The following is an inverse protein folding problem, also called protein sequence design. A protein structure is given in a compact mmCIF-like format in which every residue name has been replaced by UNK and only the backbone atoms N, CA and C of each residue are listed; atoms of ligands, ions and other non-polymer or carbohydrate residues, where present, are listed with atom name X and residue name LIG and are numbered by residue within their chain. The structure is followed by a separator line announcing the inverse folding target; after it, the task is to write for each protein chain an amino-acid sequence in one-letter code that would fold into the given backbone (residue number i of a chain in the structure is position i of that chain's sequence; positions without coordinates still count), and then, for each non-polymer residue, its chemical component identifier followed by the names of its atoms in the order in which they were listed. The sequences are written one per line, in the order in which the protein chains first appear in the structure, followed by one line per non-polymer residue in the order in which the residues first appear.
data_IF_816132571719
#
_entry.id   IF_816132571719
#
_cell.length_a   1.000
_cell.length_b   1.000
_cell.length_c   1.000
_cell.angle_alpha   90.00
_cell.angle_beta   90.00
_cell.angle_gamma   90.00
#
_symmetry.space_group_name_H-M   'P 1'
#
loop_
_entity.id
_entity.type
_entity.pdbx_description
1 polymer ?
#
# COMPACT_ATOMS: atom_id res chain seq x y z
N UNK A 1 -14.81 57.09 -23.49
CA UNK A 1 -15.76 56.19 -24.43
C UNK A 1 -14.54 54.94 -24.16
N UNK A 2 -14.58 54.51 -23.24
CA UNK A 2 -15.62 52.74 -22.97
C UNK A 2 -15.14 51.49 -23.76
N UNK A 3 -14.20 50.57 -23.78
CA UNK A 3 -14.60 49.82 -23.92
C UNK A 3 -13.03 48.37 -23.56
N UNK A 4 -13.60 48.00 -22.92
CA UNK A 4 -14.44 46.73 -22.12
C UNK A 4 -12.90 45.32 -22.56
N UNK A 5 -12.31 45.13 -21.42
CA UNK A 5 -11.85 43.72 -21.18
C UNK A 5 -11.46 42.57 -22.28
N UNK A 6 -10.64 41.80 -22.47
CA UNK A 6 -10.98 40.74 -23.66
C UNK A 6 -10.10 39.92 -22.10
N UNK A 7 -10.25 39.57 -21.37
CA UNK A 7 -10.26 37.90 -21.05
C UNK A 7 -8.66 37.07 -21.31
N UNK A 8 -8.27 36.82 -20.11
CA UNK A 8 -7.64 35.91 -19.43
C UNK A 8 -7.56 34.43 -20.26
N UNK A 9 -6.52 34.39 -21.11
CA UNK A 9 -6.79 33.04 -21.63
C UNK A 9 -5.72 32.24 -21.58
N UNK A 10 -6.43 31.58 -20.44
CA UNK A 10 -5.93 29.96 -20.49
C UNK A 10 -5.03 29.43 -19.76
N UNK A 11 -4.74 29.39 -18.23
CA UNK A 11 -4.64 28.59 -17.08
C UNK A 11 -5.33 26.98 -17.54
N UNK A 12 -5.28 26.38 -18.96
CA UNK A 12 -5.67 25.09 -18.27
C UNK A 12 -3.59 24.35 -18.75
N UNK A 13 -3.02 24.15 -17.66
CA UNK A 13 -2.41 23.21 -16.82
C UNK A 13 -2.66 22.23 -16.03
N UNK A 14 -4.07 21.73 -16.88
CA UNK A 14 -4.68 20.48 -15.72
C UNK A 14 -3.50 19.18 -15.80
N UNK A 15 -3.07 19.30 -14.88
CA UNK A 15 -2.92 18.04 -13.69
C UNK A 15 -3.02 17.24 -14.43
N UNK A 16 -2.18 16.30 -15.12
CA UNK A 16 -2.33 14.95 -15.49
C UNK A 16 -1.37 14.34 -14.74
N UNK A 17 -1.49 14.43 -13.34
CA UNK A 17 -0.90 14.02 -12.32
C UNK A 17 -1.27 13.05 -11.17
N UNK A 18 -2.19 12.59 -11.40
CA UNK A 18 -3.23 11.07 -10.60
C UNK A 18 -3.50 9.97 -11.80
N UNK A 19 -3.03 9.32 -12.62
CA UNK A 19 -3.82 8.45 -13.16
C UNK A 19 -2.76 6.80 -13.63
N UNK A 20 -1.68 7.64 -13.39
CA UNK A 20 -0.39 5.99 -13.69
C UNK A 20 -0.27 5.03 -12.68
N UNK A 21 -1.25 4.94 -11.60
CA UNK A 21 -0.88 4.14 -11.15
C UNK A 21 -2.21 3.12 -11.23
N UNK A 22 -3.58 3.78 -11.95
CA UNK A 22 -4.53 2.92 -12.29
C UNK A 22 -4.88 2.11 -13.10
N UNK A 23 -4.07 2.26 -14.72
CA UNK A 23 -4.29 1.60 -15.73
C UNK A 23 -2.73 0.77 -16.33
N UNK A 24 -2.25 0.37 -15.63
CA UNK A 24 -0.95 -0.09 -16.65
C UNK A 24 -1.25 -1.94 -16.69
N UNK A 25 -1.68 -2.73 -17.55
CA UNK A 25 -1.35 -3.85 -17.52
C UNK A 25 0.16 -4.02 -17.01
N UNK A 26 0.65 -4.33 -16.18
CA UNK A 26 1.94 -5.03 -15.83
C UNK A 26 1.62 -6.09 -16.01
N UNK A 27 2.70 -6.71 -17.04
CA UNK A 27 2.44 -7.86 -17.39
C UNK A 27 2.62 -8.73 -16.22
N UNK A 28 1.88 -9.30 -15.54
CA UNK A 28 2.30 -9.98 -14.53
C UNK A 28 2.35 -11.31 -14.53
N UNK A 29 3.85 -11.55 -13.84
CA UNK A 29 4.11 -12.84 -13.88
C UNK A 29 3.33 -13.85 -13.23
N UNK A 30 3.72 -14.96 -13.66
CA UNK A 30 2.53 -15.81 -13.49
C UNK A 30 3.78 -17.38 -12.81
N UNK A 31 3.41 -17.61 -11.30
CA UNK A 31 4.58 -18.87 -10.95
C UNK A 31 3.49 -20.14 -10.78
N UNK A 32 3.67 -21.41 -10.54
CA UNK A 32 3.08 -22.47 -10.06
C UNK A 32 2.79 -22.80 -8.86
N UNK A 33 3.49 -21.85 -7.85
CA UNK A 33 3.79 -22.32 -6.18
C UNK A 33 3.56 -20.49 -5.98
N UNK A 34 2.71 -20.31 -4.69
CA UNK A 34 2.94 -19.12 -3.72
C UNK A 34 4.45 -18.91 -3.45
N UNK A 35 5.11 -19.40 -3.15
CA UNK A 35 6.33 -19.03 -2.64
C UNK A 35 7.01 -18.78 -3.93
N UNK A 36 7.06 -19.26 -5.02
CA UNK A 36 8.18 -18.92 -6.78
C UNK A 36 7.48 -17.35 -6.75
N UNK A 37 6.40 -16.82 -6.52
CA UNK A 37 5.28 -15.27 -6.50
C UNK A 37 6.00 -14.58 -5.58
N UNK A 38 6.25 -14.87 -4.39
CA UNK A 38 6.67 -14.10 -3.33
C UNK A 38 8.06 -13.88 -3.40
N UNK A 39 9.09 -14.92 -3.52
CA UNK A 39 10.72 -14.80 -3.21
C UNK A 39 10.98 -14.55 -4.79
N UNK A 40 10.44 -14.55 -5.96
CA UNK A 40 10.63 -13.37 -7.50
C UNK A 40 9.81 -11.88 -6.85
N UNK A 41 8.98 -12.08 -6.75
CA UNK A 41 8.26 -10.78 -6.72
C UNK A 41 8.83 -9.70 -5.55
N UNK A 42 9.59 -10.41 -4.10
CA UNK A 42 10.43 -9.57 -3.44
C UNK A 42 11.54 -9.10 -3.71
N UNK A 43 12.27 -10.25 -4.68
CA UNK A 43 13.71 -9.63 -5.18
C UNK A 43 13.37 -8.66 -6.54
N UNK A 44 12.11 -8.70 -7.15
CA UNK A 44 12.00 -7.70 -8.00
C UNK A 44 12.22 -6.21 -7.43
N UNK A 45 11.12 -6.32 -6.16
CA UNK A 45 10.97 -5.52 -5.24
C UNK A 45 12.79 -4.62 -4.56
N UNK A 46 13.18 -5.46 -5.08
CA UNK A 46 14.94 -5.58 -4.11
C UNK A 46 14.63 -5.70 -2.38
N UNK A 47 14.10 -6.60 -2.10
CA UNK A 47 13.49 -6.91 -0.42
C UNK A 47 13.87 -8.03 -0.44
N UNK A 48 14.37 -8.56 1.24
CA UNK A 48 14.61 -9.70 1.33
C UNK A 48 13.41 -10.58 2.21
N UNK A 49 13.56 -11.95 2.38
CA UNK A 49 12.39 -12.06 3.15
C UNK A 49 12.47 -11.56 4.58
N UNK A 50 13.49 -11.40 5.23
CA UNK A 50 13.67 -10.40 6.27
C UNK A 50 13.03 -9.24 6.41
N UNK A 51 12.86 -8.48 5.41
CA UNK A 51 11.80 -7.32 4.98
C UNK A 51 10.70 -7.14 5.22
N UNK A 52 9.63 -8.98 5.05
CA UNK A 52 8.81 -9.23 4.97
C UNK A 52 8.58 -9.39 6.26
N UNK A 53 7.20 -8.34 6.88
CA UNK A 53 6.28 -8.18 7.98
C UNK A 53 5.39 -9.13 8.43
N UNK A 54 4.87 -9.28 7.42
CA UNK A 54 3.72 -10.51 7.66
C UNK A 54 3.06 -10.98 6.28
N UNK A 55 1.99 -11.95 6.19
CA UNK A 55 1.10 -12.35 5.76
C UNK A 55 -0.63 -11.88 6.52
N UNK A 56 -1.56 -11.53 5.54
CA UNK A 56 -3.03 -11.21 6.22
C UNK A 56 -3.28 -11.97 5.20
N UNK A 57 -4.49 -13.19 5.43
CA UNK A 57 -5.68 -13.52 4.89
C UNK A 57 -6.88 -13.00 4.89
N UNK A 58 -7.32 -11.91 4.22
CA UNK A 58 -9.00 -11.65 4.48
C UNK A 58 -9.72 -11.89 3.11
N UNK A 59 -10.64 -12.44 3.27
CA UNK A 59 -12.47 -12.32 2.74
C UNK A 59 -11.27 -13.32 1.06
N UNK A 60 -10.75 -14.28 1.24
CA UNK A 60 -10.04 -14.94 0.79
C UNK A 60 -8.99 -14.33 -0.13
N UNK A 61 -8.50 -13.30 -0.08
CA UNK A 61 -7.44 -12.73 -0.29
C UNK A 61 -5.89 -12.84 -0.26
N UNK A 62 -5.12 -12.72 0.01
CA UNK A 62 -3.73 -13.10 0.54
C UNK A 62 -3.08 -11.86 0.14
N UNK A 63 -2.26 -11.06 1.13
CA UNK A 63 -1.36 -9.54 1.09
C UNK A 63 -0.67 -10.04 2.19
N UNK A 64 0.80 -9.65 1.96
CA UNK A 64 2.26 -9.75 2.43
C UNK A 64 2.74 -7.46 2.53
N UNK A 65 2.98 -7.74 3.74
CA UNK A 65 3.56 -5.91 4.18
C UNK A 65 4.60 -6.49 4.38
N UNK A 66 5.58 -5.33 3.87
CA UNK A 66 7.06 -5.39 3.83
C UNK A 66 7.41 -3.84 4.04
N UNK A 67 8.30 -4.22 4.58
CA UNK A 67 9.27 -2.84 4.90
C UNK A 67 10.33 -2.56 3.68
N UNK A 68 10.62 -1.20 3.06
CA UNK A 68 11.94 -0.90 2.40
C UNK A 68 12.20 0.23 2.51
N UNK A 69 13.62 0.74 2.62
CA UNK A 69 14.34 1.53 3.01
C UNK A 69 14.67 2.24 1.86
N UNK A 70 14.15 3.82 1.52
CA UNK A 70 13.95 4.85 0.78
C UNK A 70 15.26 5.73 1.18
N UNK A 71 15.67 6.78 0.12
CA UNK A 71 16.17 7.73 0.09
C UNK A 71 16.28 8.52 1.60
N UNK A 72 14.37 8.97 1.70
CA UNK A 72 14.62 9.78 2.66
C UNK A 72 13.59 8.78 4.19
N UNK A 73 13.81 7.58 4.35
CA UNK A 73 13.50 6.69 5.52
C UNK A 73 12.83 5.35 4.91
N UNK A 74 11.67 5.20 5.98
CA UNK A 74 11.55 3.44 5.50
C UNK A 74 10.08 4.00 5.23
N UNK A 75 9.63 2.78 3.88
CA UNK A 75 8.14 2.70 3.38
C UNK A 75 7.70 1.49 3.93
N UNK A 76 6.69 1.23 3.57
CA UNK A 76 5.65 -0.10 3.67
C UNK A 76 4.98 -0.33 2.32
N UNK A 77 5.39 -1.37 1.70
CA UNK A 77 4.43 -1.85 0.64
C UNK A 77 3.63 -2.96 1.03
N UNK A 78 2.53 -3.06 0.16
CA UNK A 78 1.29 -4.10 0.55
C UNK A 78 0.89 -4.79 -0.61
N UNK A 79 0.79 -6.24 -1.14
CA UNK A 79 1.03 -6.10 -2.31
C UNK A 79 0.26 -7.90 -2.15
N UNK A 80 -0.72 -8.22 -2.91
CA UNK A 80 -2.13 -9.07 -2.97
C UNK A 80 -0.97 -9.90 -3.70
N UNK A 81 -1.26 -11.52 -3.24
CA UNK A 81 -0.82 -12.58 -3.82
C UNK A 81 -2.16 -13.28 -4.83
N UNK A 82 -1.84 -13.20 -5.96
CA UNK A 82 -3.03 -12.91 -6.87
C UNK A 82 -3.22 -14.74 -7.39
N UNK A 83 -4.46 -15.13 -7.32
CA UNK A 83 -4.20 -16.95 -8.29
C UNK A 83 -5.65 -16.17 -8.74
N UNK A 84 -4.86 -17.39 -9.59
CA UNK A 84 -5.89 -17.63 -10.80
C UNK A 84 -5.12 -18.61 -11.98
N UNK A 85 -6.41 -19.81 -12.04
CA UNK A 85 -6.06 -21.35 -12.71
C UNK A 85 -4.97 -22.06 -11.93
N UNK A 86 -4.91 -21.95 -10.89
CA UNK A 86 -3.76 -22.38 -9.95
C UNK A 86 -2.59 -21.87 -9.75
N UNK A 87 -2.31 -21.12 -10.67
CA UNK A 87 -1.03 -19.97 -10.56
C UNK A 87 -1.41 -18.85 -9.83
N UNK A 88 0.27 -18.38 -9.45
CA UNK A 88 0.27 -17.37 -8.05
C UNK A 88 0.85 -16.47 -8.73
N UNK A 89 0.68 -14.90 -8.69
CA UNK A 89 1.69 -13.81 -8.85
C UNK A 89 1.56 -12.69 -7.59
N UNK A 90 2.44 -12.22 -8.07
CA UNK A 90 2.90 -10.78 -7.30
C UNK A 90 2.20 -9.76 -7.37
N UNK A 91 0.82 -9.34 -7.17
CA UNK A 91 0.27 -8.30 -7.56
C UNK A 91 0.64 -7.10 -6.69
N UNK A 92 1.57 -5.81 -6.83
CA UNK A 92 1.44 -4.64 -6.48
C UNK A 92 0.04 -4.05 -6.25
N UNK A 93 -0.43 -4.32 -5.15
CA UNK A 93 -2.12 -3.31 -4.61
C UNK A 93 -1.55 -1.97 -4.35
N UNK A 94 -0.55 -1.07 -4.06
CA UNK A 94 -0.76 -0.14 -3.89
C UNK A 94 1.13 0.54 -4.29
N UNK A 95 1.09 1.82 -4.08
CA UNK A 95 1.98 2.38 -4.15
C UNK A 95 2.41 2.41 -2.51
N UNK A 96 4.32 2.44 -2.11
CA UNK A 96 4.66 1.90 -1.27
C UNK A 96 4.49 3.38 -0.30
N UNK A 97 4.06 3.35 0.67
CA UNK A 97 3.82 4.23 2.04
C UNK A 97 4.55 4.74 2.67
N UNK A 98 5.21 6.14 2.90
CA UNK A 98 6.18 6.27 3.55
C UNK A 98 5.71 6.47 4.84
N UNK A 99 6.73 5.62 6.17
CA UNK A 99 5.94 5.64 7.38
C UNK A 99 7.30 6.53 8.53
N UNK A 100 8.56 6.41 8.37
CA UNK A 100 9.28 7.07 8.64
C UNK A 100 9.91 8.15 7.97
N UNK A 101 10.11 9.56 8.32
CA UNK A 101 11.39 10.56 7.58
C UNK A 101 12.51 10.69 8.19
N UNK A 102 13.47 11.27 7.71
CA UNK A 102 14.71 10.63 7.99
C UNK A 102 14.85 12.32 9.19
N UNK A 103 14.43 13.21 8.05
CA UNK A 103 14.46 14.64 7.75
C UNK A 103 13.70 15.16 9.41
N UNK A 104 12.88 14.32 9.50
CA UNK A 104 11.95 15.26 10.48
C UNK A 104 10.77 14.42 11.72
N UNK A 105 11.74 13.42 11.88
CA UNK A 105 10.69 12.26 12.62
C UNK A 105 9.55 11.39 12.63
N UNK A 106 8.79 12.38 11.49
CA UNK A 106 7.51 12.15 11.32
C UNK A 106 6.96 10.86 11.52
N UNK A 107 6.55 10.78 11.51
CA UNK A 107 5.93 8.92 12.02
C UNK A 107 4.08 8.54 11.80
N UNK A 108 3.66 9.13 10.73
CA UNK A 108 2.31 9.43 10.58
C UNK A 108 1.31 8.03 10.51
N UNK A 109 0.82 8.06 11.33
CA UNK A 109 -0.59 7.13 11.02
C UNK A 109 -1.61 7.42 9.61
N UNK A 110 -1.45 6.71 9.43
CA UNK A 110 -2.46 6.35 7.58
C UNK A 110 -3.33 5.44 7.78
N UNK A 111 -4.06 5.72 6.52
CA UNK A 111 -5.12 4.34 6.07
C UNK A 111 -4.99 4.59 4.13
N UNK A 112 -5.31 3.63 3.54
CA UNK A 112 -5.42 3.95 2.63
C UNK A 112 -5.99 2.79 1.72
N UNK A 113 -6.75 3.17 0.85
CA UNK A 113 -7.49 2.02 0.13
C UNK A 113 -6.31 0.86 -0.92
N UNK A 114 -6.33 -0.09 -1.08
CA UNK A 114 -6.20 -1.09 -1.85
C UNK A 114 -7.11 -2.03 -2.70
N UNK A 115 -6.79 -2.33 -3.64
CA UNK A 115 -7.43 -3.48 -4.95
C UNK A 115 -6.58 -5.02 -4.49
N UNK A 116 -7.56 -5.97 -4.64
CA UNK A 116 -6.96 -7.09 -4.75
C UNK A 116 -6.82 -7.42 -6.67
N UNK A 117 -6.14 -8.49 -7.01
CA UNK A 117 -5.93 -8.98 -8.15
C UNK A 117 -7.48 -9.09 -8.07
N UNK A 118 -8.06 -9.59 -7.93
CA UNK A 118 -9.98 -10.11 -8.02
C UNK A 118 -10.41 -8.68 -7.62
N UNK A 119 -10.52 -7.65 -7.50
CA UNK A 119 -11.13 -6.12 -7.54
C UNK A 119 -11.73 -6.21 -6.68
N UNK A 120 -11.55 -6.64 -5.18
CA UNK A 120 -12.03 -6.76 -4.06
C UNK A 120 -11.27 -5.69 -3.55
N UNK A 121 -12.02 -4.55 -2.59
CA UNK A 121 -11.48 -3.66 -2.10
C UNK A 121 -11.13 -3.64 -0.31
N UNK A 122 -10.13 -3.27 0.14
CA UNK A 122 -9.70 -3.00 1.13
C UNK A 122 -9.25 -1.55 1.43
N UNK A 123 -9.35 -1.57 3.01
CA UNK A 123 -8.55 -0.27 3.72
C UNK A 123 -8.02 -0.78 4.71
N UNK A 124 -6.47 -0.24 4.45
CA UNK A 124 -5.46 -0.44 4.96
C UNK A 124 -4.82 0.30 6.11
N UNK A 125 -4.74 0.03 7.10
CA UNK A 125 -4.35 1.22 8.81
C UNK A 125 -3.02 0.61 8.69
N UNK A 126 -1.89 1.88 8.60
CA UNK A 126 -0.54 1.24 8.82
C UNK A 126 -0.01 2.67 10.00
N UNK A 127 0.71 1.75 10.58
CA UNK A 127 1.73 3.84 11.53
C UNK A 127 2.61 2.92 12.42
N UNK A 128 3.15 3.62 13.25
CA UNK A 128 4.35 3.19 14.48
C UNK A 128 3.30 2.64 15.70
N UNK A 129 3.83 1.80 16.33
CA UNK A 129 3.51 1.57 17.03
C UNK A 129 3.85 2.08 18.70
N UNK A 130 3.43 2.60 19.48
CA UNK A 130 3.96 3.19 20.82
C UNK A 130 3.69 1.88 21.65
N UNK A 131 4.16 1.74 22.60
CA UNK A 131 4.62 1.09 23.67
C UNK A 131 3.12 0.79 24.41
N UNK A 132 2.18 1.43 24.41
CA UNK A 132 0.75 1.55 24.72
C UNK A 132 -0.40 0.94 23.94
N UNK A 133 0.35 0.74 22.94
CA UNK A 133 -1.09 0.63 21.53
C UNK A 133 -2.34 -0.78 21.66
N UNK A 134 -3.36 -0.45 22.28
CA UNK A 134 -4.27 -1.45 22.50
C UNK A 134 -5.34 -1.38 21.45
N UNK A 135 -4.99 -0.47 20.54
CA UNK A 135 -6.16 -0.47 19.64
C UNK A 135 -6.07 0.93 18.46
N UNK A 136 -6.79 0.92 17.25
CA UNK A 136 -6.72 1.62 16.14
C UNK A 136 -8.15 1.71 16.09
N UNK A 137 -8.57 3.14 15.81
CA UNK A 137 -10.26 3.36 15.10
C UNK A 137 -10.00 3.37 13.83
N UNK A 138 -11.00 2.42 13.34
CA UNK A 138 -11.23 2.46 11.97
C UNK A 138 -11.90 3.44 11.19
N UNK A 139 -11.98 3.83 10.52
CA UNK A 139 -12.84 4.64 9.49
C UNK A 139 -14.44 4.25 9.77
N UNK A 140 -14.50 2.94 9.82
CA UNK A 140 -16.12 2.71 10.08
C UNK A 140 -16.64 2.91 11.50
N UNK A 141 -15.58 2.94 12.64
CA UNK A 141 -15.60 3.64 14.04
C UNK A 141 -15.73 2.59 15.04
N UNK A 142 -15.10 1.58 14.20
CA UNK A 142 -14.84 0.29 15.45
C UNK A 142 -13.57 0.63 15.46
N UNK A 143 -13.24 0.04 17.06
CA UNK A 143 -11.95 -0.06 17.75
C UNK A 143 -11.26 -1.35 17.86
N UNK A 144 -10.27 -1.89 16.71
CA UNK A 144 -9.78 -3.50 16.61
C UNK A 144 -8.52 -3.14 17.15
N UNK A 145 -7.98 -4.24 17.38
CA UNK A 145 -6.45 -4.51 17.61
C UNK A 145 -6.00 -5.17 16.02
N UNK A 146 -4.42 -3.92 16.03
CA UNK A 146 -3.51 -4.44 14.96
C UNK A 146 -2.81 -5.01 15.21
N UNK A 147 -2.30 -6.39 14.15
CA UNK A 147 -1.23 -6.40 14.09
C UNK A 147 0.50 -5.52 14.11
N UNK A 148 0.56 -6.23 15.08
CA UNK A 148 2.07 -5.46 15.39
C UNK A 148 3.61 -6.37 15.02
N UNK A 149 3.90 -5.59 14.02
CA UNK A 149 5.74 -5.91 14.16
C UNK A 149 6.82 -5.69 15.19
N UNK A 150 7.22 -6.33 16.00
CA UNK A 150 7.95 -6.30 17.51
C UNK A 150 8.58 -5.26 16.68
N UNK A 151 9.81 -5.93 15.83
CA UNK A 151 10.79 -6.10 15.28
C UNK A 151 10.99 -4.33 14.88
N UNK A 152 10.29 -3.98 13.93
CA UNK A 152 9.91 -3.01 13.47
C UNK A 152 9.68 -1.62 14.34
N UNK A 153 8.51 -2.23 15.74
CA UNK A 153 7.40 -1.49 16.01
C UNK A 153 6.26 -0.40 14.87
N UNK A 154 6.01 -1.48 14.20
CA UNK A 154 4.83 -0.66 13.25
C UNK A 154 3.96 -2.07 13.83
N UNK A 155 2.60 -1.18 13.19
CA UNK A 155 1.38 -1.34 13.10
C UNK A 155 0.61 -1.51 12.16
N UNK A 156 -0.07 -2.85 11.55
CA UNK A 156 -0.88 -2.74 10.64
C UNK A 156 -2.20 -3.46 10.92
N UNK A 157 -3.32 -2.86 9.88
CA UNK A 157 -4.61 -3.73 10.26
C UNK A 157 -5.08 -3.60 8.81
N UNK A 158 -6.22 -4.35 8.17
CA UNK A 158 -7.03 -4.40 6.96
C UNK A 158 -8.30 -5.13 7.15
N UNK A 159 -9.17 -3.98 6.63
CA UNK A 159 -10.29 -4.60 6.24
C UNK A 159 -10.97 -4.47 5.14
N UNK A 160 -12.45 -5.02 4.42
CA UNK A 160 -12.86 -5.38 3.60
C UNK A 160 -13.59 -3.73 3.33
N UNK A 161 -13.89 -3.39 2.33
CA UNK A 161 -14.94 -2.16 2.32
C UNK A 161 -16.18 -2.93 1.67
N UNK A 162 -17.20 -2.63 2.64
CA UNK A 162 -18.36 -2.70 2.28
C UNK A 162 -19.01 -2.10 0.77
#
# INVERSE_FOLDING_TARGET
MKAKTFYIILGILLLTGCSLFATGKENLTWYDTSYGAIHKGAKEEGITEEDIMGRTEIARDVFIFYEKKVSEGDAIGVVNIGKKNGKYTWYRSSPEIQIKNQKNNSSPSVHFKVDSLSKHKYTVYLGRAKSNLHGIDTVNGNRVAPTIDKKRQIYYFMEPIR
#
